data_IF_581529032379
#
_entry.id   IF_581529032379
#
_cell.length_a   1.000
_cell.length_b   1.000
_cell.length_c   1.000
_cell.angle_alpha   90.00
_cell.angle_beta   90.00
_cell.angle_gamma   90.00
#
_symmetry.space_group_name_H-M   'P 1'
#
loop_
_entity.id
_entity.type
_entity.pdbx_description
1 polymer ?
#
# COMPACT_ATOMS: atom_id res chain seq x y z
N UNK A 1 -2.13 30.08 5.09
CA UNK A 1 -1.04 30.74 3.79
C UNK A 1 -0.67 30.07 3.35
N UNK A 2 -0.09 30.68 2.57
CA UNK A 2 1.12 30.10 0.94
C UNK A 2 2.42 30.72 0.94
N UNK A 3 2.69 29.60 1.27
CA UNK A 3 4.45 29.68 0.64
C UNK A 3 5.24 29.69 -0.43
N UNK A 4 5.98 30.00 -1.33
CA UNK A 4 6.28 29.86 -2.61
C UNK A 4 7.55 29.40 -2.45
N UNK A 5 7.95 28.37 -3.35
CA UNK A 5 9.27 27.26 -3.51
C UNK A 5 9.57 27.96 -4.89
N UNK A 6 10.29 28.95 -4.75
CA UNK A 6 11.00 28.87 -5.95
C UNK A 6 12.35 28.11 -5.99
N UNK A 7 12.58 28.46 -8.11
CA UNK A 7 13.19 27.43 -8.11
C UNK A 7 14.45 27.78 -8.46
N UNK A 8 14.98 28.98 -8.28
CA UNK A 8 16.38 30.08 -8.09
C UNK A 8 16.80 30.03 -5.97
N UNK A 9 15.89 30.13 -5.66
CA UNK A 9 16.28 30.28 -3.86
C UNK A 9 16.10 29.07 -3.08
N UNK A 10 15.07 28.22 -3.62
CA UNK A 10 14.79 26.88 -2.67
C UNK A 10 14.96 25.32 -3.43
N UNK A 11 16.00 25.42 -4.53
CA UNK A 11 16.30 23.85 -4.40
C UNK A 11 17.72 23.97 -4.81
N UNK A 12 17.83 22.59 -4.33
CA UNK A 12 19.75 22.32 -4.16
C UNK A 12 19.41 21.49 -5.09
N UNK A 13 19.96 20.80 -6.70
CA UNK A 13 19.83 20.04 -7.05
C UNK A 13 18.82 19.89 -7.53
N UNK A 14 17.94 18.59 -7.13
CA UNK A 14 16.71 18.04 -7.70
C UNK A 14 16.04 18.33 -6.36
N UNK A 15 16.20 18.53 -5.07
CA UNK A 15 15.20 18.89 -3.63
C UNK A 15 14.94 20.26 -3.81
N UNK A 16 13.46 20.74 -4.27
CA UNK A 16 13.09 21.60 -3.13
C UNK A 16 12.73 21.81 -2.26
N UNK A 17 12.84 22.95 -1.48
CA UNK A 17 12.80 22.80 0.27
C UNK A 17 12.57 23.86 0.76
N UNK A 18 12.14 24.31 1.60
CA UNK A 18 12.07 25.35 2.24
C UNK A 18 11.70 25.18 3.98
N UNK A 19 12.35 25.71 4.90
CA UNK A 19 12.28 26.18 6.24
C UNK A 19 11.19 26.95 6.71
N UNK A 20 10.03 26.24 7.56
CA UNK A 20 8.58 26.73 7.85
C UNK A 20 8.76 26.95 9.69
N UNK A 21 8.84 28.05 10.13
CA UNK A 21 9.30 28.24 11.72
C UNK A 21 7.97 28.31 12.31
N UNK A 22 7.47 27.31 13.06
CA UNK A 22 6.43 27.01 13.77
C UNK A 22 5.45 26.51 13.62
N UNK A 23 5.75 25.18 12.65
CA UNK A 23 5.43 23.94 12.26
C UNK A 23 5.17 23.36 13.59
N UNK A 24 3.80 22.54 13.60
CA UNK A 24 3.65 21.63 14.55
C UNK A 24 2.84 20.34 14.29
N UNK A 25 3.55 19.07 14.73
CA UNK A 25 2.05 17.90 14.73
C UNK A 25 0.65 18.53 14.67
N UNK A 26 -0.09 17.72 13.95
CA UNK A 26 -1.05 17.80 13.43
C UNK A 26 -1.83 19.54 12.86
N UNK A 27 -0.92 19.80 12.32
CA UNK A 27 -1.06 21.07 11.02
C UNK A 27 -1.11 20.23 9.86
N UNK A 28 -2.20 21.64 8.80
CA UNK A 28 -2.87 20.52 7.91
C UNK A 28 -2.15 21.49 7.13
N UNK A 29 -1.57 20.70 5.98
CA UNK A 29 -0.65 21.24 4.65
C UNK A 29 -1.02 20.57 3.27
N UNK A 30 -0.85 21.09 1.76
CA UNK A 30 -0.73 20.18 0.95
C UNK A 30 0.32 21.22 0.13
N UNK A 31 0.04 20.58 -1.51
CA UNK A 31 1.01 21.35 -2.26
C UNK A 31 0.11 21.87 -3.76
N UNK A 32 0.46 22.84 -4.52
CA UNK A 32 0.55 23.10 -5.31
C UNK A 32 1.53 23.22 -6.44
N UNK A 33 1.56 22.79 -7.55
CA UNK A 33 2.44 22.88 -8.59
C UNK A 33 2.69 23.73 -9.83
N UNK A 34 3.22 24.64 -10.14
CA UNK A 34 3.17 25.40 -11.20
C UNK A 34 4.30 24.54 -12.33
N UNK A 35 3.74 24.41 -13.40
CA UNK A 35 4.01 23.71 -14.77
C UNK A 35 3.33 24.10 -16.11
N UNK A 36 3.90 23.11 -17.35
CA UNK A 36 2.99 23.07 -18.72
C UNK A 36 1.58 21.86 -18.07
N UNK A 37 0.83 22.24 -18.40
CA UNK A 37 -0.31 21.30 -18.61
C UNK A 37 -0.43 20.85 -20.33
N UNK A 38 0.16 19.42 -20.71
CA UNK A 38 0.36 18.99 -22.17
C UNK A 38 0.38 17.43 -21.88
N UNK A 39 -1.00 17.04 -21.69
CA UNK A 39 -0.94 15.75 -21.76
C UNK A 39 -0.50 14.77 -22.63
N UNK A 40 -0.40 15.53 -24.09
CA UNK A 40 0.41 14.63 -25.22
C UNK A 40 1.75 14.24 -25.02
N UNK A 41 2.59 15.32 -24.11
CA UNK A 41 3.90 15.14 -23.82
C UNK A 41 3.99 14.22 -22.81
N UNK A 42 3.05 13.99 -21.50
CA UNK A 42 2.75 13.49 -20.38
C UNK A 42 2.61 14.29 -19.21
N UNK A 43 2.20 15.87 -19.45
CA UNK A 43 2.72 16.83 -18.67
C UNK A 43 1.20 17.02 -17.77
N UNK A 44 1.17 16.90 -16.72
CA UNK A 44 0.09 17.73 -15.93
C UNK A 44 -0.43 18.02 -14.32
N UNK A 45 0.49 19.47 -14.75
CA UNK A 45 0.56 20.45 -13.60
C UNK A 45 -0.53 20.93 -13.88
N UNK A 46 -1.29 21.12 -12.85
CA UNK A 46 -2.76 21.72 -12.42
C UNK A 46 -2.70 22.77 -11.12
N UNK A 47 -1.96 23.99 -11.00
CA UNK A 47 -1.93 24.69 -9.87
C UNK A 47 -3.44 24.92 -9.61
N UNK A 48 -4.41 24.80 -10.05
CA UNK A 48 -5.69 25.13 -9.52
C UNK A 48 -5.97 23.73 -7.81
N UNK A 49 -5.21 22.81 -8.41
CA UNK A 49 -5.35 21.36 -7.63
C UNK A 49 -4.74 21.12 -6.61
N UNK A 50 -4.91 20.91 -5.10
CA UNK A 50 -4.06 20.81 -3.88
C UNK A 50 -4.23 19.63 -4.11
N UNK A 51 -2.56 19.00 -3.71
CA UNK A 51 -1.98 17.54 -3.79
C UNK A 51 -1.46 17.33 -2.21
N UNK A 52 -1.75 15.94 -1.79
CA UNK A 52 -1.24 15.28 -0.91
C UNK A 52 0.43 15.09 -1.56
N UNK A 53 1.22 15.26 0.00
CA UNK A 53 2.04 14.74 -0.01
C UNK A 53 2.71 13.56 0.06
N UNK A 54 3.57 12.70 -0.90
CA UNK A 54 4.02 11.62 -1.37
C UNK A 54 4.50 10.89 0.14
N UNK A 55 5.03 11.70 0.27
CA UNK A 55 5.65 11.60 1.90
C UNK A 55 4.96 11.65 3.28
N UNK A 56 3.64 12.18 3.15
CA UNK A 56 2.99 12.76 4.26
C UNK A 56 2.21 11.59 4.90
N UNK A 57 2.79 11.44 6.05
CA UNK A 57 2.82 10.39 7.05
C UNK A 57 1.17 10.44 8.13
N UNK A 58 0.34 11.26 7.17
CA UNK A 58 -1.03 11.83 7.90
C UNK A 58 -1.73 12.42 6.81
N UNK A 59 -2.82 11.91 7.23
CA UNK A 59 -4.16 12.42 6.23
C UNK A 59 -5.05 12.97 7.08
N UNK A 60 -5.87 14.23 5.91
CA UNK A 60 -6.94 14.96 6.94
C UNK A 60 -7.84 14.95 5.15
N UNK A 61 -9.00 13.63 5.60
CA UNK A 61 -10.08 13.42 4.43
C UNK A 61 -11.07 15.01 4.83
N UNK A 62 -11.50 15.38 4.55
CA UNK A 62 -12.64 16.46 4.83
C UNK A 62 -13.77 15.75 4.92
N UNK A 63 -14.54 16.18 5.58
CA UNK A 63 -16.55 15.79 5.47
C UNK A 63 -16.71 15.85 3.71
N UNK A 64 -16.69 16.92 3.37
CA UNK A 64 -17.17 17.00 1.76
C UNK A 64 -15.95 16.85 0.83
N UNK A 65 -15.15 16.03 1.51
CA UNK A 65 -14.00 15.85 -0.11
C UNK A 65 -14.96 14.93 -1.34
N UNK A 66 -14.26 15.62 -2.38
CA UNK A 66 -15.00 15.45 -3.91
C UNK A 66 -13.87 14.68 -4.57
N UNK A 67 -14.07 13.28 -4.93
CA UNK A 67 -12.94 12.89 -5.74
C UNK A 67 -13.26 13.70 -7.02
N UNK A 68 -14.48 13.90 -7.63
CA UNK A 68 -15.46 15.07 -9.18
C UNK A 68 -14.33 16.08 -9.11
N UNK A 69 -14.27 16.81 -7.73
CA UNK A 69 -13.64 18.26 -7.75
C UNK A 69 -12.23 18.40 -8.11
N UNK A 70 -11.89 17.11 -7.90
CA UNK A 70 -10.20 16.52 -8.34
C UNK A 70 -10.21 16.24 -9.54
N UNK A 71 -11.10 15.83 -10.42
CA UNK A 71 -11.31 15.61 -11.84
C UNK A 71 -11.20 16.82 -12.93
N UNK A 72 -12.68 17.71 -12.15
CA UNK A 72 -12.82 18.60 -13.19
C UNK A 72 -12.02 20.15 -13.42
N UNK A 73 -12.11 20.81 -13.97
CA UNK A 73 -11.39 22.10 -14.23
C UNK A 73 -11.97 23.14 -12.50
N UNK A 74 -10.54 23.59 -12.20
CA UNK A 74 -10.73 24.92 -11.06
C UNK A 74 -10.03 24.20 -9.44
N UNK A 75 -10.53 25.60 -8.68
CA UNK A 75 -9.23 25.04 -7.48
C UNK A 75 -10.67 24.35 -6.29
N UNK A 76 -10.00 22.91 -6.19
CA UNK A 76 -10.60 22.30 -5.61
C UNK A 76 -9.91 21.79 -3.99
N UNK A 77 -9.69 23.27 -3.37
CA UNK A 77 -8.83 23.43 -2.06
C UNK A 77 -10.01 23.13 -1.00
N UNK A 78 -10.75 23.53 -1.09
CA UNK A 78 -12.16 23.00 -0.17
C UNK A 78 -12.43 21.71 -0.01
N UNK A 79 -12.36 20.85 -0.85
CA UNK A 79 -12.86 19.44 -0.64
C UNK A 79 -11.72 18.67 -0.79
N UNK A 80 -10.80 19.28 -1.15
CA UNK A 80 -8.90 18.16 -1.32
C UNK A 80 -8.83 17.52 0.55
N UNK A 81 -8.56 16.40 0.02
CA UNK A 81 -7.70 15.77 0.78
C UNK A 81 -6.32 16.31 1.35
N UNK A 82 -5.70 16.40 2.07
CA UNK A 82 -4.59 17.47 2.46
C UNK A 82 -3.76 16.40 3.68
N UNK A 83 -2.38 16.84 3.77
CA UNK A 83 -1.53 16.54 4.44
C UNK A 83 -1.40 16.55 5.60
N UNK A 84 -1.02 15.69 6.95
CA UNK A 84 -0.92 16.18 8.34
C UNK A 84 0.76 16.07 8.40
N UNK A 85 1.34 17.30 8.89
CA UNK A 85 2.29 17.36 9.89
C UNK A 85 2.31 15.78 10.91
N UNK A 86 3.18 15.32 11.12
CA UNK A 86 3.17 14.13 12.13
C UNK A 86 4.76 14.11 12.61
N UNK A 87 5.12 14.87 14.34
CA UNK A 87 6.32 14.25 14.97
C UNK A 87 6.43 12.26 15.21
N UNK A 88 7.30 11.56 14.22
CA UNK A 88 7.47 9.92 14.63
C UNK A 88 7.83 10.06 16.11
N UNK A 89 8.52 10.66 16.53
CA UNK A 89 9.07 10.52 17.89
C UNK A 89 8.55 11.09 19.18
N UNK A 90 7.12 11.27 18.91
CA UNK A 90 6.04 11.64 19.80
C UNK A 90 5.63 10.34 20.46
N UNK A 91 5.27 9.21 20.45
CA UNK A 91 4.86 8.07 20.53
C UNK A 91 5.80 7.17 21.05
N UNK A 92 4.87 6.49 22.37
CA UNK A 92 5.72 5.73 23.47
C UNK A 92 5.63 4.25 22.88
N UNK A 93 6.23 3.43 22.19
CA UNK A 93 6.65 1.72 21.41
C UNK A 93 6.79 1.21 23.24
N UNK A 94 6.91 1.66 24.25
CA UNK A 94 7.00 0.94 25.92
C UNK A 94 8.10 -0.10 25.81
N UNK A 95 8.92 -0.64 25.01
CA UNK A 95 9.91 -1.39 24.68
C UNK A 95 9.44 -2.48 23.29
N UNK A 96 8.59 -2.27 22.57
CA UNK A 96 8.14 -2.83 21.72
C UNK A 96 8.84 -3.28 20.60
N UNK A 97 9.42 -4.43 19.79
CA UNK A 97 10.32 -4.97 18.99
C UNK A 97 9.67 -5.93 18.19
N UNK A 98 9.97 -5.62 17.28
CA UNK A 98 9.78 -7.20 16.00
C UNK A 98 9.88 -8.44 16.28
N UNK A 99 9.02 -9.27 16.29
CA UNK A 99 9.14 -10.43 16.72
C UNK A 99 9.78 -11.18 15.87
N UNK A 100 10.20 -11.36 14.35
CA UNK A 100 11.02 -12.02 14.10
C UNK A 100 10.95 -13.93 13.82
N UNK A 101 9.35 -14.21 13.93
CA UNK A 101 8.95 -15.62 13.68
C UNK A 101 9.46 -16.14 12.58
N UNK A 102 10.30 -17.40 12.59
CA UNK A 102 10.72 -18.21 11.43
C UNK A 102 9.33 -18.36 10.25
N UNK A 103 9.77 -18.17 9.17
CA UNK A 103 8.71 -18.29 8.36
C UNK A 103 7.71 -20.25 8.76
N UNK A 104 8.36 -21.06 9.02
CA UNK A 104 8.47 -22.24 9.05
C UNK A 104 7.17 -22.27 10.07
N UNK A 105 7.15 -21.45 11.30
CA UNK A 105 6.34 -21.33 11.73
C UNK A 105 5.13 -20.57 12.22
N UNK A 106 4.72 -19.84 10.78
CA UNK A 106 3.82 -18.34 10.85
C UNK A 106 2.72 -19.26 10.03
N UNK A 107 1.44 -19.34 11.23
CA UNK A 107 0.18 -19.39 10.54
C UNK A 107 -0.20 -17.90 10.22
N UNK A 108 -0.54 -17.46 8.93
CA UNK A 108 -1.06 -15.96 8.65
C UNK A 108 -2.66 -15.99 8.36
N UNK A 109 -3.34 -15.27 9.12
CA UNK A 109 -4.48 -14.95 8.91
C UNK A 109 -4.79 -14.03 8.28
N UNK A 110 -5.56 -13.79 6.98
CA UNK A 110 -5.85 -12.32 6.18
C UNK A 110 -7.34 -11.91 6.59
N UNK A 111 -6.92 -10.53 6.59
CA UNK A 111 -8.19 -10.10 7.28
C UNK A 111 -8.72 -8.59 6.98
N UNK A 112 -9.60 -8.06 6.78
CA UNK A 112 -10.07 -6.88 6.08
C UNK A 112 -10.34 -6.04 7.70
N UNK A 113 -9.56 -4.90 8.34
CA UNK A 113 -9.96 -4.48 9.53
C UNK A 113 -11.33 -3.88 9.39
N UNK A 114 -11.87 -3.07 8.98
CA UNK A 114 -13.39 -3.05 8.85
C UNK A 114 -13.95 -4.18 9.06
N UNK A 115 -14.18 -4.95 7.92
CA UNK A 115 -15.28 -6.07 7.91
C UNK A 115 -14.46 -7.04 8.96
N UNK A 116 -13.84 -7.08 9.72
CA UNK A 116 -13.47 -8.41 11.09
C UNK A 116 -14.51 -7.89 12.46
N UNK A 117 -14.42 -6.54 12.70
CA UNK A 117 -15.85 -6.18 13.49
C UNK A 117 -16.67 -5.74 13.46
N UNK A 118 -17.05 -5.00 12.17
CA UNK A 118 -18.08 -4.07 11.78
C UNK A 118 -19.55 -4.89 12.56
N UNK A 119 -19.63 -5.93 12.24
CA UNK A 119 -21.22 -6.77 12.67
C UNK A 119 -21.02 -6.69 14.10
N UNK A 120 -22.53 -6.68 14.79
CA UNK A 120 -22.44 -6.40 15.60
C UNK A 120 -22.78 -8.04 16.53
N UNK A 121 -22.25 -9.13 16.40
CA UNK A 121 -22.24 -10.30 16.16
C UNK A 121 -20.85 -10.40 16.70
N UNK A 122 -19.87 -9.22 16.06
CA UNK A 122 -18.24 -9.54 16.81
C UNK A 122 -17.89 -9.30 18.25
N UNK A 123 -19.27 -8.78 19.55
CA UNK A 123 -19.16 -8.68 20.17
C UNK A 123 -18.39 -7.30 20.77
N UNK A 124 -17.70 -6.51 19.86
CA UNK A 124 -16.45 -5.05 19.98
C UNK A 124 -17.93 -3.88 19.79
N UNK A 125 -17.56 -2.97 21.01
CA UNK A 125 -18.14 -2.21 21.42
C UNK A 125 -18.17 -1.11 19.97
N UNK A 126 -19.87 -0.45 19.93
CA UNK A 126 -20.03 0.03 18.65
C UNK A 126 -19.07 1.11 18.19
N UNK A 127 -18.55 2.17 18.90
CA UNK A 127 -17.41 2.74 18.80
C UNK A 127 -16.32 2.69 18.15
N UNK A 128 -16.22 1.18 18.64
CA UNK A 128 -14.57 0.68 18.38
C UNK A 128 -14.51 -0.32 16.52
N UNK A 129 -16.46 -0.50 16.19
CA UNK A 129 -16.21 -1.63 15.43
C UNK A 129 -15.77 -1.30 14.24
N UNK A 130 -15.16 -1.93 13.46
CA UNK A 130 -14.26 -1.57 12.38
C UNK A 130 -13.28 -0.54 11.92
N UNK A 131 -12.84 -0.83 13.40
CA UNK A 131 -11.05 0.22 13.29
C UNK A 131 -9.87 -0.68 14.02
N UNK A 132 -8.76 -0.35 14.32
CA UNK A 132 -7.66 -0.64 14.69
C UNK A 132 -7.80 -1.42 16.47
N UNK A 133 -8.72 0.12 17.42
CA UNK A 133 -9.16 -0.37 17.99
C UNK A 133 -10.37 -1.34 18.28
N UNK A 134 -11.13 -1.75 17.39
CA UNK A 134 -11.88 -3.45 17.46
C UNK A 134 -10.84 -4.39 17.17
N UNK A 135 -9.75 -4.76 16.66
CA UNK A 135 -9.21 -5.30 16.43
C UNK A 135 -8.52 -5.95 17.62
N UNK A 136 -8.30 -4.84 18.44
CA UNK A 136 -7.84 -5.26 19.54
C UNK A 136 -8.08 -5.75 20.31
N UNK A 137 -9.96 -5.51 20.51
CA UNK A 137 -10.71 -6.23 21.33
C UNK A 137 -11.07 -7.51 20.97
N UNK A 138 -10.56 -7.98 19.78
CA UNK A 138 -9.91 -9.47 18.99
C UNK A 138 -8.83 -9.99 19.17
N UNK A 139 -7.97 -9.84 19.84
CA UNK A 139 -6.64 -10.55 19.69
C UNK A 139 -6.78 -12.14 20.72
N UNK A 140 -7.72 -11.79 21.65
CA UNK A 140 -8.05 -13.18 22.32
C UNK A 140 -8.44 -14.56 21.15
N UNK A 141 -9.44 -13.94 20.80
CA UNK A 141 -9.96 -14.71 19.64
C UNK A 141 -8.83 -15.04 18.71
N UNK A 142 -7.84 -14.71 18.15
CA UNK A 142 -6.93 -14.75 17.10
C UNK A 142 -6.06 -16.13 17.89
N UNK A 143 -5.80 -15.40 19.11
CA UNK A 143 -4.75 -16.27 19.76
C UNK A 143 -5.81 -17.40 20.45
N UNK A 144 -6.59 -17.72 20.30
CA UNK A 144 -7.33 -19.11 20.37
C UNK A 144 -7.68 -19.42 18.86
N UNK A 145 -7.63 -19.00 17.92
CA UNK A 145 -7.66 -19.80 16.69
C UNK A 145 -6.30 -20.41 16.57
N UNK A 146 -5.24 -20.11 17.11
CA UNK A 146 -3.69 -20.25 16.59
C UNK A 146 -2.95 -19.56 15.61
N UNK A 147 -3.26 -18.79 15.56
CA UNK A 147 -2.41 -18.02 14.21
C UNK A 147 -1.78 -17.06 14.89
N UNK A 148 -0.59 -16.90 14.12
CA UNK A 148 0.56 -16.65 14.32
C UNK A 148 1.08 -15.17 13.35
N UNK A 149 0.41 -15.08 12.32
CA UNK A 149 0.43 -13.51 11.81
C UNK A 149 -0.75 -12.98 11.80
N UNK A 150 -1.17 -11.80 11.38
CA UNK A 150 -2.57 -11.34 10.51
C UNK A 150 -1.85 -10.60 9.44
N UNK A 151 -2.31 -10.90 8.60
CA UNK A 151 -2.11 -9.85 7.62
C UNK A 151 -3.03 -9.22 7.00
N UNK A 152 -3.04 -7.74 6.72
CA UNK A 152 -4.49 -6.83 6.74
C UNK A 152 -4.27 -6.40 5.18
N UNK A 153 -5.30 -6.79 4.57
CA UNK A 153 -5.76 -5.97 3.63
C UNK A 153 -5.79 -4.39 3.66
N UNK A 154 -5.77 -4.22 3.23
CA UNK A 154 -5.06 -2.54 2.62
C UNK A 154 -5.47 -1.42 3.63
N UNK A 155 -4.24 -0.87 4.46
CA UNK A 155 -4.27 -0.16 5.22
C UNK A 155 -3.89 1.19 4.92
N UNK A 156 -3.28 1.61 3.85
CA UNK A 156 -2.93 3.08 3.43
C UNK A 156 -4.20 3.74 3.29
N UNK A 157 -3.76 5.04 3.23
CA UNK A 157 -4.64 5.69 3.06
C UNK A 157 -5.08 5.83 1.46
N UNK A 158 -6.53 5.40 0.95
CA UNK A 158 -7.02 5.32 -0.04
C UNK A 158 -8.71 5.98 -0.42
N UNK A 159 -8.79 6.24 -1.61
CA UNK A 159 -10.03 7.29 -1.76
C UNK A 159 -11.13 5.94 -2.06
N UNK A 160 -12.02 6.45 -1.19
CA UNK A 160 -13.16 6.02 -0.80
C UNK A 160 -14.18 6.26 -1.94
N UNK A 161 -14.28 6.93 -2.20
CA UNK A 161 -14.79 7.45 -3.70
C UNK A 161 -14.42 6.94 -5.29
N UNK A 162 -13.29 6.23 -4.87
CA UNK A 162 -12.94 5.15 -6.65
C UNK A 162 -13.78 4.24 -6.35
N UNK A 163 -15.10 3.95 -6.60
CA UNK A 163 -16.44 2.99 -6.63
C UNK A 163 -17.22 3.42 -7.68
N UNK A 164 -17.52 2.60 -8.05
CA UNK A 164 -19.35 2.85 -8.91
C UNK A 164 -19.87 3.30 -8.26
N UNK A 165 -20.87 4.50 -8.63
CA UNK A 165 -21.96 5.32 -8.41
C UNK A 165 -22.98 4.62 -6.95
N UNK A 166 -22.83 5.00 -6.25
CA UNK A 166 -23.59 4.12 -4.99
C UNK A 166 -23.16 3.46 -4.08
N UNK A 167 -21.91 2.85 -4.48
CA UNK A 167 -20.98 2.71 -3.62
C UNK A 167 -19.52 3.02 -3.09
N UNK A 168 -18.88 2.61 -1.98
CA UNK A 168 -17.93 2.98 -1.46
C UNK A 168 -16.75 2.21 -1.57
N UNK A 169 -15.91 2.77 -2.06
CA UNK A 169 -14.08 1.78 -1.94
C UNK A 169 -14.20 0.83 -0.66
N UNK A 170 -14.48 -0.09 -0.54
CA UNK A 170 -14.64 -1.07 0.54
C UNK A 170 -13.18 -1.79 0.82
N UNK A 171 -12.38 -2.12 -0.14
CA UNK A 171 -11.34 -3.12 0.47
C UNK A 171 -9.66 -2.17 0.04
N UNK A 172 -9.71 -0.90 -0.49
CA UNK A 172 -8.92 -0.36 -0.04
C UNK A 172 -7.51 -0.21 -1.23
N UNK A 173 -7.99 -1.07 -2.33
CA UNK A 173 -7.04 -0.90 -3.32
C UNK A 173 -7.10 0.17 -4.44
N UNK A 174 -7.00 1.82 -3.60
CA UNK A 174 -6.86 2.76 -4.77
C UNK A 174 -6.27 3.66 -3.50
N UNK A 175 -4.79 3.26 -3.13
CA UNK A 175 -4.25 4.49 -2.40
C UNK A 175 -3.95 5.91 -2.92
N UNK A 176 -3.92 6.87 -2.17
CA UNK A 176 -3.93 7.94 -1.89
C UNK A 176 -2.06 8.46 -1.66
N UNK A 177 -1.98 7.55 -0.43
CA UNK A 177 -0.86 8.20 0.50
C UNK A 177 -0.22 6.35 1.04
N UNK A 178 1.06 6.23 0.76
CA UNK A 178 1.91 5.24 1.20
C UNK A 178 2.71 5.11 2.24
N UNK A 179 2.05 6.31 3.07
CA UNK A 179 3.38 6.38 4.95
C UNK A 179 1.50 6.68 5.47
N UNK A 180 0.78 6.95 5.45
CA UNK A 180 -0.54 7.40 6.12
C UNK A 180 -1.41 6.16 6.49
N UNK A 181 -1.80 5.64 7.47
CA UNK A 181 -2.92 4.74 7.52
C UNK A 181 -4.24 5.23 7.27
N UNK A 182 -5.31 4.76 6.89
CA UNK A 182 -6.46 4.76 6.45
C UNK A 182 -7.25 5.49 7.75
N UNK A 183 -7.80 6.79 7.69
CA UNK A 183 -8.09 7.99 8.51
C UNK A 183 -9.89 7.01 8.98
N UNK A 184 -10.94 6.23 8.15
CA UNK A 184 -11.73 5.99 8.75
C UNK A 184 -11.28 4.42 9.08
N UNK A 185 -10.24 3.93 9.44
CA UNK A 185 -10.22 2.81 9.88
C UNK A 185 -9.95 2.86 11.77
N UNK A 186 -10.08 4.44 11.97
CA UNK A 186 -9.33 4.48 13.77
C UNK A 186 -10.61 5.09 14.31
N UNK A 187 -11.14 5.11 15.43
CA UNK A 187 -12.02 5.09 16.66
C UNK A 187 -11.77 6.96 16.98
N UNK A 188 -10.30 7.34 16.78
CA UNK A 188 -10.37 8.55 17.21
C UNK A 188 -10.67 9.57 16.15
N UNK A 189 -10.94 10.90 16.84
CA UNK A 189 -11.41 11.61 15.53
C UNK A 189 -10.95 12.95 15.31
N UNK A 190 -9.40 12.95 16.16
CA UNK A 190 -8.32 13.72 15.61
C UNK A 190 -7.66 13.18 14.46
N UNK A 191 -6.77 14.15 13.97
CA UNK A 191 -5.82 14.29 12.93
C UNK A 191 -4.43 13.02 13.07
N UNK A 192 -4.14 13.08 14.20
CA UNK A 192 -3.07 12.18 14.67
C UNK A 192 -3.49 10.46 15.26
N UNK A 193 -4.96 10.93 15.25
CA UNK A 193 -5.07 8.80 16.16
C UNK A 193 -5.46 8.33 15.16
N UNK A 194 -5.51 8.33 13.73
CA UNK A 194 -5.11 7.22 13.15
C UNK A 194 -3.45 6.53 13.12
N UNK A 195 -2.84 7.13 13.41
CA UNK A 195 -1.43 6.36 13.68
C UNK A 195 -1.30 6.39 14.92
N UNK A 196 -1.94 6.54 16.21
CA UNK A 196 -1.34 6.06 17.20
C UNK A 196 -2.61 4.80 17.92
N UNK A 197 -3.74 4.72 17.08
CA UNK A 197 -4.68 3.63 17.22
C UNK A 197 -3.82 2.37 16.36
N UNK A 198 -2.92 2.87 14.87
CA UNK A 198 -2.21 1.84 14.38
C UNK A 198 -1.14 1.24 15.25
N UNK A 199 -0.34 2.32 15.97
CA UNK A 199 0.93 1.95 16.82
C UNK A 199 0.12 1.06 17.79
N UNK A 200 -0.79 1.34 18.62
CA UNK A 200 -1.24 1.13 19.61
C UNK A 200 -1.81 -0.72 18.93
N UNK A 201 -2.58 -1.18 18.32
CA UNK A 201 -3.10 -2.19 17.56
C UNK A 201 -1.64 -3.19 17.00
N UNK A 202 -0.73 -2.32 16.83
CA UNK A 202 0.49 -3.51 16.40
C UNK A 202 1.64 -3.88 17.94
N UNK A 203 1.30 -2.93 18.68
CA UNK A 203 2.02 -3.07 20.11
C UNK A 203 1.09 -4.38 20.71
N UNK A 204 -0.15 -3.93 20.83
CA UNK A 204 -0.75 -5.35 21.20
C UNK A 204 -0.83 -6.50 20.78
N UNK A 205 -0.94 -6.93 19.19
CA UNK A 205 -0.62 -7.85 18.75
C UNK A 205 0.59 -8.41 18.96
N UNK A 206 1.94 -7.66 18.80
CA UNK A 206 2.90 -8.43 19.49
C UNK A 206 3.38 -8.59 20.33
N UNK A 207 2.73 -8.26 21.72
CA UNK A 207 2.06 -8.52 22.93
C UNK A 207 1.74 -9.82 23.45
N UNK A 208 0.56 -10.19 22.39
CA UNK A 208 0.10 -11.93 22.11
C UNK A 208 0.68 -12.42 21.65
N UNK A 209 2.12 -12.23 21.25
CA UNK A 209 2.73 -13.25 20.12
C UNK A 209 2.28 -12.85 18.48
N UNK A 210 1.93 -12.23 18.36
CA UNK A 210 0.87 -12.31 16.47
C UNK A 210 1.76 -11.06 16.33
N UNK A 211 2.26 -11.83 14.77
CA UNK A 211 2.94 -10.46 13.89
C UNK A 211 2.15 -9.75 13.29
N UNK A 212 2.50 -8.85 12.72
CA UNK A 212 1.36 -7.86 11.53
C UNK A 212 2.14 -7.69 9.95
N UNK A 213 1.37 -8.16 8.97
CA UNK A 213 2.06 -8.26 7.80
C UNK A 213 0.77 -7.19 7.11
N UNK A 214 1.19 -6.12 6.04
CA UNK A 214 0.54 -5.35 5.60
C UNK A 214 0.32 -5.83 4.12
N UNK A 215 -0.75 -5.69 3.57
CA UNK A 215 -0.72 -5.75 1.76
C UNK A 215 -0.61 -4.53 1.40
N UNK A 216 0.43 -4.19 0.65
CA UNK A 216 0.68 -2.99 0.31
C UNK A 216 0.55 -3.36 -1.36
N UNK A 217 0.00 -2.17 -1.47
CA UNK A 217 -0.66 -1.35 -3.03
C UNK A 217 0.51 -0.70 -3.65
N UNK A 218 1.48 -0.59 -4.29
CA UNK A 218 2.57 -0.38 -5.09
C UNK A 218 2.62 -0.62 -6.84
N UNK A 219 1.57 -1.17 -7.21
CA UNK A 219 1.47 -1.59 -8.09
C UNK A 219 0.77 -0.21 -9.37
N UNK A 220 -0.13 0.73 -8.22
CA UNK A 220 -1.02 1.69 -9.29
C UNK A 220 -1.53 2.95 -7.73
N UNK A 221 -2.22 3.58 -8.25
CA UNK A 221 -3.06 4.77 -7.12
C UNK A 221 -4.48 5.14 -7.69
N UNK A 222 -5.34 5.42 -7.03
CA UNK A 222 -6.30 6.02 -6.95
C UNK A 222 -6.21 7.01 -7.75
N UNK A 223 -5.50 7.63 -8.62
CA UNK A 223 -5.77 8.55 -9.59
C UNK A 223 -6.15 8.21 -10.76
N UNK A 224 -6.25 6.40 -11.01
CA UNK A 224 -6.85 5.85 -12.25
C UNK A 224 -6.62 6.39 -13.67
N UNK A 225 -7.37 6.30 -14.18
CA UNK A 225 -6.50 6.43 -16.02
C UNK A 225 -6.28 8.00 -16.06
N UNK A 226 -6.55 8.38 -17.35
CA UNK A 226 -5.97 9.25 -17.93
C UNK A 226 -7.14 10.58 -17.77
N UNK A 227 -8.38 10.21 -17.35
CA UNK A 227 -9.81 10.92 -16.68
C UNK A 227 -9.76 11.11 -15.56
N UNK A 228 -8.93 10.64 -14.79
CA UNK A 228 -8.77 10.30 -13.40
C UNK A 228 -8.86 11.79 -12.98
N UNK A 229 -8.68 11.32 -11.26
CA UNK A 229 -8.18 12.90 -10.42
C UNK A 229 -6.92 13.09 -10.01
N UNK A 230 -6.65 14.48 -10.07
CA UNK A 230 -5.18 15.45 -10.12
C UNK A 230 -5.46 14.88 -8.17
N UNK A 231 -4.56 14.06 -7.53
CA UNK A 231 -4.53 14.08 -6.29
C UNK A 231 -3.60 14.18 -5.39
N UNK A 232 -2.36 13.63 -5.88
CA UNK A 232 -0.62 14.12 -5.41
C UNK A 232 0.12 13.42 -7.06
N UNK A 233 0.27 12.51 -6.55
CA UNK A 233 2.09 12.22 -7.93
C UNK A 233 1.74 12.81 -9.34
N UNK A 234 -0.07 12.87 -10.12
CA UNK A 234 -0.47 13.07 -11.17
C UNK A 234 0.09 14.67 -11.31
N UNK A 235 -0.23 15.42 -10.66
CA UNK A 235 -0.15 16.60 -10.24
C UNK A 235 1.67 17.20 -9.92
N UNK A 236 2.51 16.29 -9.77
CA UNK A 236 3.70 16.12 -8.69
C UNK A 236 4.62 16.44 -9.95
N UNK A 237 4.67 14.95 -10.88
CA UNK A 237 5.51 14.57 -11.81
C UNK A 237 5.16 13.07 -13.16
N UNK A 238 3.94 13.52 -13.30
CA UNK A 238 3.20 12.57 -14.47
C UNK A 238 3.93 11.70 -15.09
N UNK A 239 5.11 12.20 -15.91
CA UNK A 239 5.66 11.16 -16.85
C UNK A 239 6.88 10.55 -15.70
N UNK A 240 7.45 10.68 -14.40
CA UNK A 240 8.29 10.02 -13.74
C UNK A 240 7.52 8.99 -12.49
N UNK A 241 6.36 9.53 -12.13
CA UNK A 241 5.51 8.77 -11.19
C UNK A 241 5.16 7.55 -12.30
N UNK A 242 4.75 7.40 -13.36
CA UNK A 242 3.93 6.52 -13.98
C UNK A 242 4.54 6.09 -15.16
N UNK A 243 4.15 4.86 -15.78
CA UNK A 243 4.53 4.16 -17.34
C UNK A 243 3.51 4.67 -18.00
N UNK A 244 3.90 5.17 -18.96
CA UNK A 244 2.89 5.98 -20.28
C UNK A 244 2.84 5.08 -21.30
N UNK A 245 1.70 5.21 -21.68
CA UNK A 245 1.07 4.24 -22.89
C UNK A 245 2.34 5.24 -24.50
N UNK A 246 2.14 4.51 -25.42
CA UNK A 246 2.62 4.90 -26.52
C UNK A 246 2.27 6.70 -26.73
N UNK A 247 0.42 6.28 -26.99
CA UNK A 247 0.01 8.06 -26.45
C UNK A 247 0.50 8.73 -24.98
N UNK A 248 1.29 9.00 -25.19
CA UNK A 248 1.52 9.71 -23.73
C UNK A 248 0.93 10.41 -23.03
N UNK A 249 -0.59 10.62 -23.91
CA UNK A 249 -2.20 10.80 -22.98
C UNK A 249 -1.99 10.01 -22.18
N UNK A 250 -1.95 9.10 -22.04
CA UNK A 250 -3.14 7.98 -21.46
C UNK A 250 -1.30 6.98 -20.85
N UNK A 251 -2.13 6.01 -19.87
CA UNK A 251 -1.14 5.01 -18.91
C UNK A 251 -0.88 4.27 -19.76
N UNK A 252 0.13 2.86 -19.49
CA UNK A 252 0.15 1.64 -19.78
C UNK A 252 -0.89 1.15 -18.14
N UNK A 253 -1.60 0.13 -18.11
CA UNK A 253 -2.78 -0.38 -17.74
C UNK A 253 -1.89 -1.80 -17.33
N UNK A 254 -0.93 -2.32 -16.78
CA UNK A 254 -0.64 -3.70 -16.12
C UNK A 254 -1.36 -4.07 -14.91
N UNK A 255 -1.95 -2.94 -14.18
CA UNK A 255 -2.50 -3.53 -12.51
C UNK A 255 -4.02 -3.69 -12.99
N UNK A 256 -4.94 -3.17 -13.97
CA UNK A 256 -6.10 -3.08 -14.32
C UNK A 256 -6.83 -2.28 -13.61
N UNK A 257 -5.97 -1.42 -13.05
CA UNK A 257 -7.03 -0.66 -12.43
C UNK A 257 -6.78 1.36 -13.11
N UNK A 258 -6.32 0.94 -14.66
CA UNK A 258 -6.11 2.61 -15.24
C UNK A 258 -4.51 3.30 -15.10
N UNK A 259 -3.83 2.70 -14.37
CA UNK A 259 -2.45 3.23 -14.32
C UNK A 259 -1.30 2.41 -13.61
N UNK A 260 -0.05 2.26 -14.27
CA UNK A 260 0.98 1.66 -13.58
C UNK A 260 2.32 2.49 -12.70
N UNK A 261 2.29 2.64 -11.82
CA UNK A 261 3.64 2.78 -10.97
C UNK A 261 4.76 2.60 -11.83
N UNK A 262 5.34 3.84 -11.71
CA UNK A 262 7.22 3.32 -12.76
C UNK A 262 7.87 3.00 -11.55
N UNK A 263 7.76 1.87 -11.19
CA UNK A 263 8.78 1.69 -9.74
C UNK A 263 9.97 1.30 -9.90
N UNK A 264 10.36 1.07 -11.11
CA UNK A 264 11.69 1.14 -11.53
C UNK A 264 12.74 2.35 -11.84
N UNK A 265 11.82 3.40 -12.17
CA UNK A 265 12.42 4.84 -12.18
C UNK A 265 12.81 5.18 -10.59
N UNK A 266 14.26 5.83 -10.40
CA UNK A 266 14.67 5.76 -9.55
C UNK A 266 14.40 6.46 -8.21
N UNK A 267 13.39 7.40 -8.29
CA UNK A 267 12.39 8.54 -7.20
C UNK A 267 11.69 7.87 -6.88
N UNK A 268 11.11 6.97 -8.12
CA UNK A 268 9.41 5.94 -7.55
C UNK A 268 10.19 4.91 -6.80
N UNK A 269 10.91 4.22 -7.00
CA UNK A 269 12.01 3.02 -6.20
C UNK A 269 12.61 4.06 -5.01
N UNK A 270 13.36 4.51 -4.82
CA UNK A 270 13.27 5.28 -3.36
C UNK A 270 12.05 5.38 -2.67
N UNK A 271 11.10 5.90 -3.35
CA UNK A 271 9.66 6.15 -2.51
C UNK A 271 9.21 5.14 -1.92
N UNK A 272 9.16 3.83 -2.94
CA UNK A 272 8.51 2.59 -2.63
C UNK A 272 9.27 2.10 -1.28
N UNK A 273 10.81 2.26 -1.47
CA UNK A 273 11.81 1.43 -0.27
C UNK A 273 11.88 2.22 1.33
N UNK A 274 10.95 3.78 0.75
CA UNK A 274 11.55 4.43 2.20
C UNK A 274 9.93 4.29 2.92
N UNK A 275 9.08 3.83 2.03
CA UNK A 275 7.64 3.55 2.49
C UNK A 275 7.57 2.38 3.55
N UNK A 276 8.10 1.58 2.74
CA UNK A 276 8.25 -0.37 3.04
C UNK A 276 9.18 0.05 4.95
N UNK A 277 10.57 1.07 4.88
CA UNK A 277 11.45 1.53 5.79
C UNK A 277 10.24 1.64 7.09
N UNK A 278 9.49 2.79 6.69
CA UNK A 278 8.90 3.72 7.58
C UNK A 278 8.23 2.89 8.38
N UNK A 279 7.01 1.68 7.65
CA UNK A 279 5.90 0.92 7.87
C UNK A 279 6.71 -0.48 9.05
N UNK A 280 8.32 -0.79 8.56
CA UNK A 280 8.88 -1.75 9.27
C UNK A 280 9.39 -1.35 10.93
N UNK A 281 10.51 -0.06 10.45
CA UNK A 281 11.32 1.04 11.15
C UNK A 281 10.37 1.58 12.16
N UNK A 282 9.23 2.55 11.75
CA UNK A 282 8.72 3.55 12.60
C UNK A 282 7.32 2.92 13.02
N UNK A 283 6.89 1.83 12.41
CA UNK A 283 5.49 1.76 12.90
C UNK A 283 5.66 -0.16 13.23
N UNK A 284 6.86 -0.51 13.34
CA UNK A 284 6.55 -2.24 13.88
C UNK A 284 5.98 -3.04 12.75
N UNK A 285 5.76 -2.97 11.54
CA UNK A 285 5.35 -4.03 10.58
C UNK A 285 5.99 -4.98 10.67
N UNK A 286 5.63 -6.36 10.83
CA UNK A 286 6.77 -7.77 10.37
C UNK A 286 6.67 -7.94 9.13
N UNK A 287 6.34 -7.57 8.40
CA UNK A 287 6.08 -8.07 6.94
C UNK A 287 5.24 -7.65 5.96
N UNK A 288 5.32 -7.40 4.69
CA UNK A 288 4.19 -7.02 3.42
C UNK A 288 4.29 -8.30 2.26
N UNK A 289 2.75 -7.93 1.98
CA UNK A 289 2.36 -8.30 0.55
C UNK A 289 2.05 -7.84 -0.39
N UNK A 290 2.48 -8.07 -1.12
CA UNK A 290 2.51 -7.36 -2.17
C UNK A 290 1.81 -7.63 -3.37
N UNK A 291 0.47 -6.50 -3.26
CA UNK A 291 -0.65 -6.46 -4.57
C UNK A 291 0.30 -6.75 -5.87
N UNK A 292 -0.49 -7.45 -6.58
CA UNK A 292 0.06 -7.59 -8.18
C UNK A 292 1.57 -7.46 -8.51
N UNK A 293 2.77 -8.38 -7.75
CA UNK A 293 4.38 -7.97 -7.47
C UNK A 293 4.51 -8.22 -8.48
N UNK A 294 4.18 -8.96 -9.96
CA UNK A 294 4.90 -9.32 -11.34
C UNK A 294 5.29 -6.94 -12.00
N UNK A 295 4.36 -6.38 -11.68
CA UNK A 295 4.06 -5.38 -11.84
C UNK A 295 5.18 -4.50 -12.12
N UNK A 296 6.02 -4.41 -10.73
CA UNK A 296 7.52 -4.08 -10.36
C UNK A 296 8.33 -4.33 -11.22
N UNK A 297 8.32 -5.65 -11.70
CA UNK A 297 9.46 -6.31 -12.94
C UNK A 297 9.37 -5.43 -14.09
N UNK A 298 8.18 -4.38 -14.21
CA UNK A 298 8.41 -3.88 -15.64
C UNK A 298 9.45 -2.58 -15.38
N UNK A 299 9.73 -2.19 -16.87
CA UNK A 299 10.24 -0.91 -16.88
C UNK A 299 9.85 0.40 -17.25
N UNK A 300 10.32 1.44 -17.21
CA UNK A 300 9.73 2.54 -18.18
C UNK A 300 8.67 2.32 -19.62
N UNK A 301 9.30 1.43 -20.49
CA UNK A 301 8.52 1.29 -21.45
C UNK A 301 7.53 -0.07 -21.35
N UNK A 302 7.49 -0.52 -19.86
CA UNK A 302 6.60 -1.59 -19.69
C UNK A 302 7.15 -3.05 -20.02
N UNK A 303 8.32 -3.46 -20.17
CA UNK A 303 9.13 -4.87 -20.23
C UNK A 303 9.36 -5.06 -19.16
N UNK A 304 9.09 -6.53 -19.42
CA UNK A 304 9.11 -7.13 -18.13
C UNK A 304 11.10 -7.92 -17.98
N UNK A 305 11.64 -7.06 -17.02
CA UNK A 305 13.16 -7.13 -16.88
C UNK A 305 13.56 -8.44 -16.13
N UNK A 306 14.15 -8.91 -16.17
CA UNK A 306 14.87 -10.39 -15.49
C UNK A 306 15.46 -10.41 -14.41
N UNK A 307 16.09 -9.34 -13.71
CA UNK A 307 16.50 -8.23 -12.89
C UNK A 307 15.93 -6.98 -12.00
N UNK A 308 14.59 -7.04 -11.74
CA UNK A 308 13.95 -5.53 -11.75
C UNK A 308 14.76 -4.92 -10.23
N UNK A 309 15.33 -3.77 -10.66
CA UNK A 309 15.76 -2.93 -9.52
C UNK A 309 15.30 -2.94 -8.14
N UNK A 310 14.06 -2.88 -7.90
CA UNK A 310 13.12 -2.24 -6.82
C UNK A 310 13.01 -3.62 -6.44
N UNK A 311 13.29 -4.84 -6.80
CA UNK A 311 13.13 -5.86 -5.97
C UNK A 311 14.11 -6.32 -5.40
N UNK A 312 15.32 -6.23 -6.08
CA UNK A 312 16.72 -6.51 -5.04
C UNK A 312 16.72 -5.36 -4.20
N UNK A 313 16.72 -4.07 -4.09
CA UNK A 313 16.57 -2.82 -3.33
C UNK A 313 15.56 -3.26 -1.71
N UNK A 314 14.51 -3.80 -2.42
CA UNK A 314 13.71 -4.12 -1.01
C UNK A 314 14.65 -5.28 -0.72
N UNK A 315 14.99 -6.29 -1.28
CA UNK A 315 15.44 -7.40 -0.17
C UNK A 315 16.60 -7.38 0.28
N UNK A 316 17.90 -6.28 -0.24
CA UNK A 316 19.10 -6.50 -0.21
C UNK A 316 18.69 -5.15 1.14
N UNK A 317 17.60 -4.59 1.70
CA UNK A 317 17.85 -3.47 2.64
C UNK A 317 18.13 -4.07 3.64
N UNK A 318 18.55 -3.31 4.15
CA UNK A 318 19.18 -3.70 5.85
C UNK A 318 18.23 -3.46 7.00
N UNK A 319 17.72 -2.53 6.42
CA UNK A 319 15.92 -2.38 7.07
C UNK A 319 15.08 -3.37 7.68
N UNK A 320 14.86 -3.61 6.02
CA UNK A 320 14.07 -4.88 6.14
C UNK A 320 14.35 -6.30 5.93
N UNK A 321 15.78 -7.14 6.33
CA UNK A 321 16.27 -7.95 6.27
C UNK A 321 15.63 -8.91 7.08
N UNK A 322 14.36 -8.57 7.88
CA UNK A 322 14.04 -9.35 8.98
C UNK A 322 12.43 -9.42 8.89
N UNK A 323 12.18 -8.72 8.08
CA UNK A 323 10.56 -8.49 7.31
C UNK A 323 10.50 -9.60 6.68
N UNK A 324 9.08 -10.19 6.50
CA UNK A 324 8.54 -11.07 5.77
C UNK A 324 8.27 -10.45 4.45
N UNK A 325 8.70 -10.96 3.09
CA UNK A 325 8.41 -10.77 1.75
C UNK A 325 7.38 -11.50 1.04
N UNK A 326 6.31 -11.44 0.86
CA UNK A 326 5.08 -12.35 0.03
C UNK A 326 4.53 -11.43 -1.14
N UNK A 327 5.03 -12.42 -1.96
CA UNK A 327 4.28 -11.67 -3.35
C UNK A 327 3.15 -12.29 -4.23
N UNK A 328 2.65 -11.20 -4.24
CA UNK A 328 1.49 -11.85 -5.05
C UNK A 328 2.03 -11.91 -6.43
N UNK A 329 2.77 -13.18 -6.97
CA UNK A 329 3.43 -13.28 -8.21
C UNK A 329 3.03 -13.44 -9.49
N UNK A 330 2.26 -12.00 -9.57
CA UNK A 330 0.95 -12.12 -11.45
C UNK A 330 0.72 -10.68 -11.66
N UNK A 331 -0.03 -9.96 -12.73
CA UNK A 331 0.10 -9.00 -12.73
C UNK A 331 -1.77 -9.21 -13.90
N UNK A 332 -2.31 -7.82 -13.74
CA UNK A 332 -3.61 -8.37 -14.26
C UNK A 332 -3.26 -7.98 -16.10
N UNK A 333 -1.93 -8.19 -16.56
CA UNK A 333 -2.04 -8.11 -17.82
C UNK A 333 -1.77 -9.72 -18.59
N UNK A 334 -1.34 -10.87 -17.21
CA UNK A 334 -1.35 -12.20 -18.03
C UNK A 334 -0.03 -12.23 -17.65
N UNK A 335 0.97 -11.74 -17.30
CA UNK A 335 2.14 -12.13 -16.50
C UNK A 335 1.62 -13.07 -15.12
N UNK A 336 2.27 -14.04 -15.60
CA UNK A 336 2.72 -15.12 -13.72
C UNK A 336 3.71 -16.26 -13.66
N UNK A 337 4.55 -15.40 -12.65
CA UNK A 337 5.47 -15.96 -12.00
C UNK A 337 5.83 -16.83 -11.22
N UNK A 338 4.24 -17.55 -10.60
CA UNK A 338 4.45 -18.03 -9.88
C UNK A 338 5.41 -19.45 -9.95
N UNK A 339 6.52 -19.61 -8.97
CA UNK A 339 7.25 -20.71 -8.96
C UNK A 339 8.76 -19.81 -9.53
N UNK A 340 8.92 -19.15 -10.61
CA UNK A 340 9.75 -18.05 -10.94
C UNK A 340 9.99 -16.45 -10.36
N UNK A 341 9.32 -16.19 -9.17
CA UNK A 341 9.24 -15.00 -8.88
C UNK A 341 10.93 -14.80 -8.81
N UNK A 342 11.71 -13.06 -8.55
CA UNK A 342 12.89 -13.10 -8.37
C UNK A 342 13.32 -13.40 -6.89
N UNK A 343 14.24 -12.97 -6.50
CA UNK A 343 15.10 -13.04 -5.47
C UNK A 343 14.60 -14.41 -4.60
N UNK A 344 15.53 -14.40 -3.56
CA UNK A 344 16.12 -15.68 -2.63
C UNK A 344 15.22 -15.52 -0.83
N UNK A 345 14.53 -14.36 -0.37
CA UNK A 345 13.71 -14.43 0.32
C UNK A 345 12.21 -13.79 0.11
N UNK A 346 12.38 -14.18 -0.79
CA UNK A 346 10.56 -14.05 -1.03
C UNK A 346 9.45 -15.27 -1.13
N UNK A 347 8.45 -14.72 -0.35
CA UNK A 347 7.56 -15.97 -0.12
C UNK A 347 6.21 -15.79 -1.71
N UNK A 348 5.58 -16.62 -2.02
CA UNK A 348 5.08 -16.73 -3.34
C UNK A 348 3.20 -17.05 -2.52
N UNK A 349 2.33 -16.30 -2.54
CA UNK A 349 0.61 -16.97 -2.63
C UNK A 349 1.08 -17.58 -3.76
N UNK A 350 0.70 -19.03 -3.60
CA UNK A 350 0.32 -20.09 -4.37
C UNK A 350 -1.05 -20.26 -5.17
N UNK A 351 -1.99 -19.46 -6.04
CA UNK A 351 -2.64 -19.08 -7.30
C UNK A 351 -3.44 -21.19 -7.05
N UNK A 352 -2.25 -21.69 -7.85
CA UNK A 352 -2.81 -22.84 -8.30
C UNK A 352 -3.09 -23.77 -6.46
N UNK A 353 -2.44 -23.63 -5.66
CA UNK A 353 -2.45 -24.51 -4.25
C UNK A 353 -3.99 -23.50 -4.30
N UNK A 354 -4.97 -22.24 -4.39
CA UNK A 354 -5.91 -22.13 -4.40
C UNK A 354 -7.43 -22.55 -5.25
N UNK A 355 -6.86 -22.62 -6.46
CA UNK A 355 -7.80 -23.52 -7.37
C UNK A 355 -8.12 -24.39 -7.21
N UNK A 356 -6.53 -25.19 -7.23
CA UNK A 356 -6.85 -26.99 -7.47
C UNK A 356 -7.64 -27.39 -5.79
N UNK A 357 -7.10 -26.60 -4.47
CA UNK A 357 -7.85 -27.17 -3.60
C UNK A 357 -9.71 -26.94 -3.60
N UNK A 358 -9.92 -25.82 -4.05
CA UNK A 358 -11.13 -25.08 -4.40
C UNK A 358 -11.91 -26.59 -5.20
N UNK A 359 -11.13 -26.85 -6.20
CA UNK A 359 -11.86 -27.64 -7.34
C UNK A 359 -11.86 -28.91 -6.77
N UNK A 360 -10.95 -29.42 -5.61
CA UNK A 360 -11.05 -31.04 -5.06
C UNK A 360 -12.31 -31.05 -4.06
N UNK A 361 -12.22 -30.01 -3.61
CA UNK A 361 -13.84 -29.92 -2.63
C UNK A 361 -14.72 -29.79 -2.90
N UNK A 362 -15.30 -29.11 -4.30
CA UNK A 362 -16.41 -29.10 -5.17
C UNK A 362 -16.57 -30.57 -5.96
N UNK A 363 -15.75 -31.33 -5.68
CA UNK A 363 -15.69 -33.07 -6.29
C UNK A 363 -15.65 -32.82 -7.83
N UNK A 364 -14.62 -31.89 -8.25
CA UNK A 364 -14.44 -31.99 -9.90
C UNK A 364 -13.45 -33.16 -10.28
N UNK A 365 -13.95 -33.38 -11.25
CA UNK A 365 -13.34 -34.85 -11.43
C UNK A 365 -11.62 -34.74 -11.97
N UNK A 366 -11.16 -35.45 -11.71
CA UNK A 366 -9.17 -35.38 -12.34
C UNK A 366 -8.51 -34.53 -11.22
N UNK A 367 -9.01 -33.47 -10.19
CA UNK A 367 -8.82 -32.99 -8.95
C UNK A 367 -7.64 -33.49 -8.07
N UNK A 368 -7.52 -34.95 -7.68
CA UNK A 368 -7.62 -35.84 -6.57
C UNK A 368 -5.85 -35.42 -6.94
N UNK A 369 -5.09 -35.70 -7.89
CA UNK A 369 -3.45 -35.72 -8.38
C UNK A 369 -3.31 -34.34 -8.08
N UNK A 370 -3.85 -32.87 -8.66
CA UNK A 370 -3.49 -31.99 -8.17
C UNK A 370 -3.31 -31.27 -6.94
N UNK A 371 -4.58 -31.95 -5.89
CA UNK A 371 -4.80 -31.74 -4.57
C UNK A 371 -3.18 -32.53 -3.96
N UNK A 372 -3.09 -33.56 -3.79
CA UNK A 372 -1.79 -34.32 -3.61
C UNK A 372 -0.85 -33.31 -3.76
N UNK A 373 -0.19 -33.13 -5.01
CA UNK A 373 0.55 -32.29 -5.18
C UNK A 373 0.91 -31.24 -4.75
N UNK A 374 -0.06 -30.09 -4.67
CA UNK A 374 -0.57 -28.86 -3.79
C UNK A 374 -0.02 -29.29 -2.52
N UNK A 375 -0.21 -30.56 -1.59
CA UNK A 375 -0.21 -30.79 0.04
C UNK A 375 1.02 -31.13 0.24
N UNK A 376 1.91 -31.71 -0.67
CA UNK A 376 3.50 -32.05 -0.61
C UNK A 376 4.21 -30.88 -1.03
N UNK A 377 3.88 -29.62 -1.25
CA UNK A 377 4.58 -28.76 -1.39
C UNK A 377 4.80 -27.76 -2.48
N UNK A 378 4.08 -28.42 -3.78
CA UNK A 378 3.87 -28.12 -5.20
C UNK A 378 5.00 -28.26 -5.73
N UNK A 379 5.88 -29.43 -5.83
CA UNK A 379 6.91 -29.84 -6.06
C UNK A 379 6.82 -29.38 -7.68
N UNK A 380 5.46 -29.76 -8.30
CA UNK A 380 5.42 -29.95 -9.86
C UNK A 380 5.54 -28.48 -10.35
N UNK A 381 5.93 -27.11 -8.81
CA UNK A 381 6.25 -25.76 -9.37
C UNK A 381 7.37 -25.62 -9.28
N UNK A 382 7.71 -25.83 -7.74
CA UNK A 382 9.14 -25.50 -7.03
C UNK A 382 10.28 -26.06 -7.05
N UNK A 383 10.59 -27.66 -7.57
CA UNK A 383 11.67 -28.59 -7.74
C UNK A 383 12.56 -28.55 -8.86
N UNK A 384 12.16 -27.17 -9.57
CA UNK A 384 13.23 -26.84 -10.50
C UNK A 384 14.22 -25.64 -10.03
N UNK A 385 14.02 -24.89 -9.37
CA UNK A 385 14.47 -23.50 -8.72
C UNK A 385 15.70 -24.23 -7.53
N UNK A 386 15.58 -25.50 -6.65
CA UNK A 386 15.83 -25.97 -5.35
C UNK A 386 15.37 -25.10 -3.98
N UNK A 387 14.10 -24.12 -4.09
CA UNK A 387 13.40 -23.77 -3.80
C UNK A 387 12.68 -24.99 -2.61
N UNK A 388 12.43 -24.67 -1.70
CA UNK A 388 12.20 -25.98 -0.59
C UNK A 388 11.00 -24.87 0.01
N UNK A 389 9.75 -25.83 -0.34
CA UNK A 389 8.20 -25.44 0.36
C UNK A 389 8.28 -25.57 2.20
N UNK A 390 8.53 -24.16 2.35
CA UNK A 390 8.26 -23.94 3.70
C UNK A 390 6.26 -23.95 4.12
#
# INVERSE_FOLDING_TARGET
RVIRIGRLTNRTYHYWHVFVPGVRAGQIYGYRVEGPYDPASGMRFDPAKVLLDPYGRGTAVPKNYSREAARKEGDNSATAMKSVVVDPRAYDWEGDTPLNRPSSRTIIYEMHVRGFTRHPSSGVTEKKRGTFAGLIQKIPYLHELGVTAVELMPVFQFDAQDSPPGLINYWGYAPVSFFAPHQAYSSCRDLLGPLDEFRDMVKALHRAGIEVILDVVFNHTAEGDHNGPTLSLRGLDNSTYYILDKDRARYADYSGTGNTLNANQPIVRRMIVDSLRYWGEEMHVDGFRFDLAATRGRDESGQVLPNPPVLWDIESDPVLAGTKLIAEAWDAAGLYQVGSFVGDCWKEWNGRFRDDVRSFFRGEDGSVGRFADRLLGSPAIYAHEEREAE
#
